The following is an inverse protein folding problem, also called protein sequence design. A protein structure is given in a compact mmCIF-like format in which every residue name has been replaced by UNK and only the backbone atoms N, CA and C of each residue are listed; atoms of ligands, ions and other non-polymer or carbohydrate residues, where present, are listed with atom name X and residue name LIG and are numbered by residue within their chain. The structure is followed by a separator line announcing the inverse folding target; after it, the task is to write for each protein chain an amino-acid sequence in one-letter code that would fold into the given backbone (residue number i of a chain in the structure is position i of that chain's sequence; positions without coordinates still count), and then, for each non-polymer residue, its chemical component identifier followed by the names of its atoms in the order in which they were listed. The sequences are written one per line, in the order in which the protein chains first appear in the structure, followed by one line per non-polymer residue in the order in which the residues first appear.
data_IF_355778972099
#
_entry.id   IF_355778972099
#
_cell.length_a   1.000
_cell.length_b   1.000
_cell.length_c   1.000
_cell.angle_alpha   90.00
_cell.angle_beta   90.00
_cell.angle_gamma   90.00
#
_symmetry.space_group_name_H-M   'P 1'
#
loop_
_entity.id
_entity.type
_entity.pdbx_description
1 polymer ?
#
# COMPACT_ATOMS: atom_id res chain seq x y z
N UNK A 1 -18.98 6.44 8.13
CA UNK A 1 -17.91 6.57 8.98
C UNK A 1 -17.74 6.06 10.20
N UNK A 2 -17.23 4.89 10.56
CA UNK A 2 -17.26 4.42 12.30
C UNK A 2 -17.15 5.66 13.29
N UNK A 3 -16.37 6.54 13.45
CA UNK A 3 -15.53 7.61 13.79
C UNK A 3 -15.87 9.11 12.92
N UNK A 4 -16.70 9.66 13.49
CA UNK A 4 -17.23 11.00 13.25
C UNK A 4 -16.02 12.11 13.38
N UNK A 5 -15.03 12.00 13.93
CA UNK A 5 -13.77 12.94 14.32
C UNK A 5 -12.84 12.55 14.06
N UNK A 6 -11.53 13.24 13.55
CA UNK A 6 -10.47 12.51 13.41
C UNK A 6 -9.73 12.15 14.93
N UNK A 7 -10.39 13.33 16.37
CA UNK A 7 -10.75 12.70 17.40
C UNK A 7 -10.57 11.55 18.04
N UNK A 8 -12.23 11.26 17.61
CA UNK A 8 -12.87 10.22 18.01
C UNK A 8 -11.60 8.76 17.50
N UNK A 9 -11.22 8.78 16.45
CA UNK A 9 -10.29 8.03 15.99
C UNK A 9 -9.18 7.54 16.77
N UNK A 10 -8.11 9.24 17.16
CA UNK A 10 -7.16 9.02 18.31
C UNK A 10 -7.49 8.55 19.45
N UNK A 11 -8.81 8.80 19.79
CA UNK A 11 -9.00 8.13 21.12
C UNK A 11 -9.29 6.48 21.49
N UNK A 12 -9.37 5.83 20.11
CA UNK A 12 -9.25 4.54 20.40
C UNK A 12 -7.88 3.64 20.19
N UNK A 13 -6.92 4.61 20.06
CA UNK A 13 -5.37 4.24 20.34
C UNK A 13 -4.93 4.68 21.91
N UNK A 14 -5.54 5.83 22.26
CA UNK A 14 -5.74 6.15 23.73
C UNK A 14 -6.58 5.20 24.80
N UNK A 15 -7.57 4.62 24.40
CA UNK A 15 -8.23 3.54 24.96
C UNK A 15 -7.02 2.25 25.11
N UNK A 16 -6.67 2.15 23.72
CA UNK A 16 -5.93 0.75 23.06
C UNK A 16 -4.68 0.40 24.56
N UNK A 17 -3.89 1.88 24.11
CA UNK A 17 -2.84 2.14 25.33
C UNK A 17 -3.40 1.81 26.77
N UNK A 18 -4.67 2.50 27.54
CA UNK A 18 -4.43 2.30 28.83
C UNK A 18 -4.83 0.91 28.98
N UNK A 19 -5.43 -0.51 28.06
CA UNK A 19 -5.40 -1.48 28.79
C UNK A 19 -4.40 -2.58 28.20
N UNK A 20 -3.49 -2.03 27.92
CA UNK A 20 -1.83 -2.87 27.39
C UNK A 20 -1.20 -2.58 29.35
N UNK A 21 -0.79 -3.76 29.16
CA UNK A 21 -0.27 -4.28 30.71
C UNK A 21 1.12 -4.14 31.04
N UNK A 22 1.83 -4.96 29.82
CA UNK A 22 3.41 -5.49 29.44
C UNK A 22 4.05 -4.34 28.77
N UNK A 23 3.86 -4.16 27.47
CA UNK A 23 4.60 -3.70 26.95
C UNK A 23 3.79 -3.56 25.75
N UNK A 24 3.79 -2.15 24.61
CA UNK A 24 3.53 -1.53 24.05
C UNK A 24 4.53 -1.07 22.48
N UNK A 25 4.32 -1.56 21.60
CA UNK A 25 5.43 -0.93 20.08
C UNK A 25 4.20 -0.28 19.29
N UNK A 26 5.06 1.02 19.00
CA UNK A 26 4.52 1.49 18.22
C UNK A 26 5.44 2.60 17.06
N UNK A 27 5.13 2.71 16.13
CA UNK A 27 5.42 3.95 14.75
C UNK A 27 5.88 5.37 15.59
N UNK A 28 7.75 5.11 15.99
CA UNK A 28 7.59 6.82 16.23
C UNK A 28 7.39 8.21 15.17
N UNK A 29 7.74 7.56 13.68
CA UNK A 29 7.49 8.29 12.96
C UNK A 29 6.17 8.59 12.37
N UNK A 30 5.17 8.13 13.17
CA UNK A 30 4.11 8.57 13.05
C UNK A 30 3.85 9.81 14.35
N UNK A 31 3.37 11.04 13.85
CA UNK A 31 3.71 11.90 14.93
C UNK A 31 2.12 12.12 15.87
N UNK A 32 1.22 11.30 15.71
CA UNK A 32 0.18 11.89 16.77
C UNK A 32 0.48 10.43 17.65
N UNK A 33 0.59 8.94 17.12
CA UNK A 33 1.06 8.35 18.02
C UNK A 33 2.59 8.60 19.00
N UNK A 34 3.03 9.13 18.27
CA UNK A 34 4.69 9.95 19.29
C UNK A 34 4.05 10.82 20.54
N UNK A 35 2.99 11.96 20.06
CA UNK A 35 2.54 12.47 21.00
C UNK A 35 1.56 11.42 22.15
N UNK A 36 0.71 10.78 21.78
CA UNK A 36 -0.06 9.88 22.64
C UNK A 36 0.92 9.24 23.41
N UNK A 37 2.02 8.70 23.22
CA UNK A 37 3.05 7.67 24.00
C UNK A 37 3.83 8.98 24.93
N UNK A 38 3.82 9.49 24.72
CA UNK A 38 4.11 10.88 25.54
C UNK A 38 3.45 11.22 27.10
N UNK A 39 2.14 10.55 27.11
CA UNK A 39 0.88 10.83 28.09
C UNK A 39 1.55 9.41 29.03
N UNK A 40 0.78 9.73 30.21
CA UNK A 40 1.10 8.75 31.21
C UNK A 40 0.71 7.01 30.97
N UNK A 41 1.45 6.47 31.21
CA UNK A 41 0.91 4.76 30.95
C UNK A 41 1.65 3.40 31.86
N UNK A 42 0.86 2.67 32.05
CA UNK A 42 1.72 1.83 32.95
C UNK A 42 2.74 0.72 32.71
N UNK A 43 2.76 0.42 31.47
CA UNK A 43 3.36 -0.16 30.53
C UNK A 43 4.41 0.32 30.09
N UNK A 44 5.39 -0.50 29.71
CA UNK A 44 6.45 -0.36 28.78
C UNK A 44 6.65 0.03 27.88
N UNK A 45 6.92 1.16 27.16
CA UNK A 45 7.08 1.93 25.78
C UNK A 45 7.99 1.75 25.11
N UNK A 46 7.93 0.46 23.75
CA UNK A 46 9.17 0.91 22.78
C UNK A 46 8.52 1.15 21.65
N UNK A 47 9.24 2.54 20.71
CA UNK A 47 9.38 3.23 20.04
C UNK A 47 10.17 2.40 18.42
N UNK A 48 9.51 2.25 17.15
CA UNK A 48 10.24 1.74 15.97
C UNK A 48 10.64 2.85 15.34
N UNK A 49 11.32 3.23 13.92
CA UNK A 49 11.38 3.20 12.96
C UNK A 49 11.47 2.41 12.02
N UNK A 50 12.03 3.10 10.46
CA UNK A 50 12.28 2.31 9.21
C UNK A 50 13.08 2.12 9.42
N UNK A 51 14.09 0.85 9.90
CA UNK A 51 15.28 0.41 9.64
C UNK A 51 16.12 0.91 8.63
N UNK A 52 17.36 1.41 9.11
CA UNK A 52 18.47 1.63 7.90
C UNK A 52 18.48 0.51 6.89
N UNK A 53 18.62 0.27 5.57
CA UNK A 53 18.60 -0.49 4.85
C UNK A 53 18.81 0.25 3.34
N UNK A 54 19.27 -0.78 2.51
CA UNK A 54 19.97 -0.17 0.50
C UNK A 54 18.77 -1.05 -0.31
N UNK A 55 18.94 -0.46 -1.48
CA UNK A 55 18.50 -1.06 -2.35
C UNK A 55 19.66 -1.00 -3.30
N UNK A 56 20.28 -2.61 -4.09
CA UNK A 56 21.37 -3.02 -4.82
C UNK A 56 20.25 -3.73 -6.03
N UNK A 57 20.30 -3.55 -7.01
CA UNK A 57 19.85 -4.36 -8.29
C UNK A 57 18.29 -4.88 -7.94
N UNK A 58 17.66 -4.15 -7.45
CA UNK A 58 16.03 -4.25 -7.34
C UNK A 58 15.86 -5.05 -6.06
N UNK A 59 16.85 -5.60 -5.15
CA UNK A 59 16.75 -6.21 -3.82
C UNK A 59 17.45 -5.55 -2.70
N UNK A 60 16.02 -5.04 -1.76
CA UNK A 60 16.16 -4.31 -0.81
C UNK A 60 17.18 -5.30 0.58
N UNK A 61 18.03 -4.58 1.26
CA UNK A 61 19.08 -5.21 1.98
C UNK A 61 18.87 -4.31 3.34
N UNK A 62 18.48 -5.12 4.92
CA UNK A 62 18.99 -5.08 6.23
C UNK A 62 20.38 -5.30 6.53
N UNK A 63 21.04 -4.57 6.56
CA UNK A 63 22.97 -4.66 6.89
C UNK A 63 23.23 -5.40 5.14
N UNK A 64 23.40 -6.89 5.70
CA UNK A 64 23.87 -7.61 4.40
C UNK A 64 22.55 -8.90 4.27
N UNK A 65 21.47 -8.58 4.83
CA UNK A 65 20.53 -9.59 4.52
C UNK A 65 19.64 -9.29 3.70
N UNK A 66 19.56 -9.87 2.36
CA UNK A 66 18.49 -9.72 1.48
C UNK A 66 17.09 -9.85 2.16
N UNK A 67 16.32 -9.16 1.75
CA UNK A 67 14.79 -8.99 1.69
C UNK A 67 14.43 -9.60 0.33
N UNK A 68 13.18 -10.65 0.38
CA UNK A 68 11.64 -10.24 -0.21
C UNK A 68 10.86 -9.37 -0.45
N UNK A 69 10.83 -8.70 0.92
CA UNK A 69 9.89 -7.64 1.04
C UNK A 69 10.87 -6.45 0.71
N UNK A 70 9.83 -5.07 0.37
CA UNK A 70 10.89 -4.10 0.26
C UNK A 70 9.43 -2.78 0.82
N UNK A 71 9.54 -1.73 0.61
CA UNK A 71 9.48 -0.64 0.96
C UNK A 71 9.13 0.29 2.41
N UNK A 72 8.87 1.49 2.78
CA UNK A 72 8.99 1.73 4.11
C UNK A 72 8.13 1.21 4.69
N UNK A 73 6.65 1.40 4.52
CA UNK A 73 5.68 0.57 5.21
C UNK A 73 5.95 -1.19 5.85
N UNK A 74 6.39 -2.13 4.73
CA UNK A 74 6.71 -3.25 4.94
C UNK A 74 8.27 -3.24 5.80
N UNK A 75 8.74 -2.45 5.62
CA UNK A 75 10.10 -2.44 6.46
C UNK A 75 9.64 -2.48 8.30
N UNK A 76 8.99 -0.88 8.10
CA UNK A 76 8.44 -0.76 9.31
C UNK A 76 7.82 -2.11 9.94
N UNK A 77 6.73 -2.31 9.42
CA UNK A 77 6.06 -3.82 9.72
C UNK A 77 7.21 -4.77 10.40
N UNK A 78 8.41 -4.87 9.09
CA UNK A 78 9.25 -5.64 10.09
C UNK A 78 9.68 -5.58 11.00
N UNK A 79 10.19 -4.43 11.29
CA UNK A 79 11.17 -3.86 12.69
C UNK A 79 9.72 -4.09 13.93
N UNK A 80 9.10 -4.09 13.43
CA UNK A 80 7.76 -4.15 14.61
C UNK A 80 7.66 -5.62 15.03
N UNK A 81 7.57 -6.38 14.31
CA UNK A 81 7.85 -8.05 14.08
C UNK A 81 8.60 -8.33 14.84
N UNK A 82 10.19 -7.93 14.44
CA UNK A 82 11.57 -8.28 14.95
C UNK A 82 11.48 -7.31 16.79
N UNK A 83 10.85 -6.69 17.36
CA UNK A 83 10.46 -6.44 18.28
C UNK A 83 9.39 -6.93 19.03
N UNK A 84 8.76 -7.49 18.59
CA UNK A 84 7.77 -8.14 19.47
C UNK A 84 8.29 -9.60 19.55
N UNK A 85 8.64 -10.02 18.68
CA UNK A 85 9.54 -11.38 18.44
C UNK A 85 10.64 -11.39 19.76
N UNK A 86 11.43 -10.22 20.49
CA UNK A 86 12.52 -10.17 20.79
C UNK A 86 11.80 -10.02 22.37
N UNK A 87 10.79 -9.25 22.78
CA UNK A 87 10.21 -9.24 23.94
C UNK A 87 9.35 -10.84 24.55
N UNK A 88 9.04 -11.86 23.49
CA UNK A 88 9.00 -12.70 23.25
C UNK A 88 10.67 -13.97 23.49
N UNK A 89 11.29 -13.45 23.72
CA UNK A 89 12.96 -13.97 23.64
C UNK A 89 13.19 -14.56 22.31
N UNK A 90 12.78 -14.37 21.40
CA UNK A 90 13.62 -14.84 20.04
C UNK A 90 14.67 -13.57 19.82
N UNK A 91 15.56 -14.58 19.34
CA UNK A 91 17.03 -13.35 18.69
C UNK A 91 16.94 -12.76 17.85
N UNK A 92 17.61 -11.72 17.94
CA UNK A 92 17.91 -10.92 16.66
C UNK A 92 18.57 -12.19 15.28
N UNK A 93 19.41 -12.73 15.62
CA UNK A 93 19.79 -13.92 14.67
C UNK A 93 18.93 -14.56 13.94
N UNK A 94 18.32 -15.15 14.90
CA UNK A 94 16.74 -16.34 14.74
C UNK A 94 16.05 -15.14 13.50
N UNK A 95 15.39 -14.20 14.28
CA UNK A 95 14.39 -13.52 13.50
C UNK A 95 15.09 -13.16 11.80
N UNK A 96 16.28 -13.01 11.89
CA UNK A 96 16.96 -12.43 10.10
C UNK A 96 17.12 -13.69 9.14
N UNK A 97 17.25 -14.57 9.81
CA UNK A 97 17.45 -15.63 9.55
C UNK A 97 16.13 -16.15 9.18
N UNK A 98 15.25 -16.05 9.64
CA UNK A 98 13.45 -16.68 8.97
C UNK A 98 13.26 -16.06 8.14
N UNK A 99 13.30 -14.02 8.31
CA UNK A 99 12.74 -13.37 7.24
C UNK A 99 13.32 -12.97 6.05
N UNK A 100 14.22 -13.49 6.14
CA UNK A 100 14.95 -13.65 4.32
C UNK A 100 14.17 -14.24 3.41
N UNK A 101 13.65 -15.56 4.20
CA UNK A 101 12.53 -16.45 3.03
C UNK A 101 11.38 -16.59 2.96
N UNK A 102 10.68 -15.01 3.72
CA UNK A 102 9.55 -14.26 3.88
C UNK A 102 8.96 -13.98 2.63
N UNK A 103 8.16 -14.06 1.70
CA UNK A 103 7.89 -13.32 1.04
C UNK A 103 6.85 -12.25 0.60
N UNK A 104 6.76 -11.70 2.05
CA UNK A 104 5.37 -10.79 2.33
C UNK A 104 3.96 -11.15 2.34
N UNK A 105 3.01 -10.30 2.80
CA UNK A 105 1.70 -10.83 3.08
C UNK A 105 1.03 -10.75 1.80
N UNK A 106 0.24 -11.58 1.52
CA UNK A 106 -1.01 -11.55 0.55
C UNK A 106 -1.44 -9.93 0.47
N UNK A 107 -1.38 -9.78 -1.06
CA UNK A 107 -1.90 -8.29 -1.13
C UNK A 107 -1.55 -7.06 -0.59
N UNK A 108 0.26 -7.49 -0.03
CA UNK A 108 1.16 -6.43 0.41
C UNK A 108 2.19 -6.10 -0.56
N UNK A 109 2.10 -5.55 -1.84
CA UNK A 109 3.22 -5.55 -2.76
C UNK A 109 3.32 -7.12 -3.20
N UNK A 110 2.51 -7.72 -2.87
CA UNK A 110 2.54 -9.05 -3.50
C UNK A 110 3.04 -9.45 -5.30
N UNK A 111 4.24 -10.01 -4.79
CA UNK A 111 4.72 -10.54 -6.85
C UNK A 111 3.53 -11.40 -6.93
N UNK A 112 3.14 -10.88 -8.18
CA UNK A 112 2.20 -11.98 -8.89
C UNK A 112 2.83 -12.73 -9.75
N UNK A 113 3.52 -11.77 -11.18
CA UNK A 113 4.31 -12.31 -12.51
C UNK A 113 5.78 -11.67 -12.19
N UNK A 114 6.97 -12.62 -12.55
CA UNK A 114 7.97 -12.02 -12.39
C UNK A 114 9.01 -12.44 -13.83
N UNK A 115 8.98 -11.62 -15.27
CA UNK A 115 10.01 -11.60 -16.56
C UNK A 115 11.60 -10.91 -15.98
N UNK A 116 12.33 -11.21 -16.78
CA UNK A 116 13.87 -10.95 -16.61
C UNK A 116 13.90 -9.19 -16.11
N UNK A 117 12.78 -8.38 -16.33
CA UNK A 117 13.04 -7.18 -16.08
C UNK A 117 11.54 -6.35 -16.02
N UNK A 118 11.01 -6.77 -15.83
CA UNK A 118 9.68 -6.79 -15.70
C UNK A 118 8.46 -7.88 -14.51
N UNK A 119 7.93 -7.29 -13.65
CA UNK A 119 7.18 -7.62 -12.78
C UNK A 119 5.41 -7.18 -12.47
N UNK A 120 5.13 -7.54 -12.03
CA UNK A 120 3.35 -7.72 -12.00
C UNK A 120 3.19 -7.71 -10.26
N UNK A 121 2.70 -6.67 -9.29
CA UNK A 121 2.50 -6.52 -8.21
C UNK A 121 1.41 -6.47 -7.79
N UNK A 122 0.97 -6.79 -6.88
CA UNK A 122 -0.71 -6.31 -6.63
C UNK A 122 -0.29 -6.03 -4.86
N UNK A 123 -1.37 -5.50 -4.72
CA UNK A 123 -1.30 -4.54 -3.11
C UNK A 123 -2.61 -4.04 -2.85
N UNK A 124 -3.11 -4.32 -1.75
CA UNK A 124 -4.70 -3.78 -1.17
C UNK A 124 -4.72 -2.05 -1.06
N UNK A 125 -3.82 -1.19 -1.26
CA UNK A 125 -3.77 0.00 -1.44
C UNK A 125 -4.92 0.51 -2.40
N UNK A 126 -5.69 1.44 -1.66
CA UNK A 126 -7.20 1.74 -2.12
C UNK A 126 -7.45 3.46 -1.26
N UNK A 127 -6.98 3.83 -0.48
CA UNK A 127 -6.74 5.05 -0.20
C UNK A 127 -5.40 6.28 -0.47
N UNK A 128 -5.73 7.19 -0.71
CA UNK A 128 -4.86 8.62 -0.78
C UNK A 128 -3.20 8.19 -1.05
N UNK A 129 -3.18 8.00 0.65
CA UNK A 129 -1.98 8.26 1.13
C UNK A 129 -1.12 7.03 1.15
N UNK A 130 -1.89 5.57 0.97
CA UNK A 130 -1.83 4.31 0.55
C UNK A 130 -1.05 3.75 -1.17
N UNK A 131 -1.88 4.84 -1.64
CA UNK A 131 -1.15 4.48 -3.54
C UNK A 131 -0.25 5.47 -3.56
N UNK A 132 -0.22 6.72 -2.77
CA UNK A 132 1.30 7.51 -2.98
C UNK A 132 2.66 6.49 -2.18
N UNK A 133 2.54 5.78 -1.43
CA UNK A 133 3.35 5.00 -0.31
C UNK A 133 3.79 3.93 -1.34
N UNK A 134 2.56 3.15 -1.63
CA UNK A 134 2.92 2.14 -2.74
C UNK A 134 3.93 2.16 -3.73
N UNK A 135 3.18 3.29 -4.87
CA UNK A 135 3.66 3.84 -5.76
C UNK A 135 4.98 4.21 -5.94
N UNK A 136 5.65 4.94 -4.55
CA UNK A 136 6.56 5.11 -4.05
C UNK A 136 7.97 4.23 -3.96
N UNK A 137 7.26 3.28 -3.26
CA UNK A 137 7.93 1.42 -2.77
C UNK A 137 8.76 1.19 -4.01
N UNK A 138 7.58 0.90 -4.77
CA UNK A 138 8.21 0.60 -6.29
C UNK A 138 8.73 1.57 -7.01
N UNK A 139 8.99 2.74 -6.77
CA UNK A 139 9.64 3.50 -7.82
C UNK A 139 11.07 3.59 -6.78
N UNK A 140 11.17 3.58 -6.03
CA UNK A 140 12.30 3.98 -5.30
C UNK A 140 13.35 2.55 -5.32
N UNK A 141 12.39 1.33 -5.49
CA UNK A 141 12.76 -0.32 -5.46
C UNK A 141 13.46 -0.66 -6.91
N UNK A 142 12.83 0.11 -7.84
CA UNK A 142 13.18 -0.32 -8.94
C UNK A 142 13.46 1.19 -10.50
N UNK A 143 14.19 1.88 -9.90
CA UNK A 143 14.94 3.49 -10.39
C UNK A 143 14.74 2.88 -11.97
N UNK A 144 15.20 2.23 -12.74
CA UNK A 144 15.23 2.00 -14.03
C UNK A 144 14.01 1.79 -15.04
N UNK A 145 13.09 1.30 -14.11
CA UNK A 145 11.91 0.54 -14.41
C UNK A 145 10.89 1.49 -14.65
N UNK A 146 10.19 1.35 -15.75
CA UNK A 146 8.84 2.44 -15.92
C UNK A 146 7.25 1.56 -15.36
N UNK A 147 6.89 2.42 -14.29
CA UNK A 147 6.01 2.31 -13.18
C UNK A 147 4.48 2.45 -13.60
N UNK A 148 3.69 1.74 -14.03
CA UNK A 148 2.22 1.67 -14.63
C UNK A 148 1.51 1.22 -13.04
N UNK A 149 0.86 2.17 -13.01
CA UNK A 149 0.03 2.28 -11.39
C UNK A 149 -1.66 2.14 -12.04
N UNK A 150 -2.37 1.51 -11.70
CA UNK A 150 -3.54 0.86 -12.36
C UNK A 150 -4.29 0.77 -10.33
N UNK A 151 -5.26 1.75 -10.45
CA UNK A 151 -6.26 1.51 -9.37
C UNK A 151 -7.58 1.13 -9.49
N UNK A 152 -8.21 0.58 -8.68
CA UNK A 152 -9.71 -0.42 -8.89
C UNK A 152 -10.11 0.83 -7.99
N UNK A 153 -11.64 1.77 -8.38
CA UNK A 153 -12.20 2.26 -7.33
C UNK A 153 -13.46 1.13 -7.14
N UNK A 154 -13.28 0.29 -5.68
CA UNK A 154 -14.35 -0.17 -5.13
C UNK A 154 -14.74 -0.04 -4.35
N UNK A 155 -13.76 0.72 -3.13
CA UNK A 155 -14.59 0.78 -1.81
C UNK A 155 -15.71 1.94 -2.12
N UNK A 156 -16.85 2.26 -1.43
CA UNK A 156 -18.11 2.69 -0.85
C UNK A 156 -17.13 4.63 -0.83
N UNK A 157 -16.26 4.61 -0.33
CA UNK A 157 -15.82 6.07 -0.07
C UNK A 157 -14.89 6.50 -1.65
N UNK A 158 -14.75 5.37 -2.37
CA UNK A 158 -13.88 5.97 -3.37
C UNK A 158 -14.50 5.58 -4.62
N UNK A 159 -15.57 5.57 -4.78
CA UNK A 159 -16.90 5.57 -5.72
C UNK A 159 -18.16 6.66 -4.77
N UNK A 160 -17.33 7.40 -4.37
CA UNK A 160 -18.39 8.88 -3.71
C UNK A 160 -17.98 10.14 -4.30
N UNK A 161 -18.52 10.50 -5.52
CA UNK A 161 -18.26 11.70 -5.85
C UNK A 161 -17.48 12.63 -4.91
N UNK A 162 -18.16 12.51 -3.47
CA UNK A 162 -17.63 13.85 -2.58
C UNK A 162 -16.06 13.50 -2.26
N UNK A 163 -16.07 12.42 -2.02
CA UNK A 163 -14.27 11.96 -1.35
C UNK A 163 -13.54 11.27 -2.73
N UNK A 164 -14.22 11.88 -3.78
CA UNK A 164 -12.35 11.42 -5.13
C UNK A 164 -11.91 12.60 -5.13
N UNK A 165 -12.14 13.95 -4.76
CA UNK A 165 -10.84 15.43 -4.22
C UNK A 165 -9.52 14.58 -3.60
N UNK A 166 -10.09 13.89 -2.49
CA UNK A 166 -9.23 13.22 -1.86
C UNK A 166 -8.09 12.83 -2.03
N UNK A 167 -8.33 12.23 -3.63
CA UNK A 167 -6.97 11.27 -4.27
C UNK A 167 -6.30 12.35 -5.43
N UNK A 168 -6.43 13.64 -4.94
CA UNK A 168 -5.93 14.77 -6.14
C UNK A 168 -4.17 14.29 -5.77
N UNK A 169 -3.74 14.43 -6.82
CA UNK A 169 -2.06 14.11 -7.06
C UNK A 169 -1.49 12.45 -6.76
N UNK A 170 -2.37 11.91 -6.29
CA UNK A 170 -2.07 10.49 -5.46
C UNK A 170 -1.45 9.52 -6.38
N UNK A 171 -1.58 9.48 -7.79
CA UNK A 171 -0.80 8.86 -8.17
C UNK A 171 0.28 9.49 -9.14
N UNK A 172 0.54 10.60 -9.37
CA UNK A 172 1.46 11.42 -10.03
C UNK A 172 2.83 10.74 -10.52
N UNK A 173 3.38 9.82 -9.19
CA UNK A 173 4.77 9.64 -9.22
C UNK A 173 4.63 8.17 -10.22
N UNK A 174 3.89 7.81 -10.61
CA UNK A 174 3.65 6.47 -11.99
C UNK A 174 3.87 7.55 -12.91
N UNK A 175 4.78 6.74 -13.88
CA UNK A 175 4.87 6.66 -15.47
C UNK A 175 3.57 6.89 -16.50
N UNK A 176 2.64 5.71 -15.89
CA UNK A 176 1.60 5.91 -16.32
C UNK A 176 0.22 5.50 -15.18
N UNK A 177 -0.87 6.24 -15.21
CA UNK A 177 -1.82 5.94 -14.03
C UNK A 177 -3.04 5.89 -14.65
N UNK A 178 -3.63 4.62 -14.06
CA UNK A 178 -4.87 4.00 -14.56
C UNK A 178 -6.00 3.91 -13.80
N UNK A 179 -7.26 4.17 -13.87
CA UNK A 179 -8.02 4.03 -12.99
C UNK A 179 -9.16 3.65 -12.97
N UNK A 180 -9.43 2.02 -13.29
CA UNK A 180 -10.54 1.36 -12.94
C UNK A 180 -11.58 1.36 -12.06
N UNK A 181 -12.85 1.48 -12.71
CA UNK A 181 -13.98 1.31 -11.78
C UNK A 181 -15.34 0.04 -12.36
N UNK A 182 -16.23 -0.15 -11.77
CA UNK A 182 -17.37 -1.28 -12.51
C UNK A 182 -18.87 -0.54 -12.20
N UNK A 183 -19.59 -0.62 -13.71
CA UNK A 183 -20.63 0.52 -13.49
C UNK A 183 -21.58 -0.75 -12.46
N UNK A 184 -21.28 -2.09 -12.69
CA UNK A 184 -22.03 -3.09 -11.75
C UNK A 184 -21.64 -2.60 -10.04
N UNK A 185 -20.99 -2.36 -9.91
CA UNK A 185 -20.00 -2.61 -8.64
C UNK A 185 -21.03 -1.00 -8.16
N UNK A 186 -21.34 0.08 -8.80
CA UNK A 186 -21.93 0.89 -8.17
C UNK A 186 -23.14 0.84 -7.85
N UNK A 187 -23.96 0.44 -8.92
CA UNK A 187 -25.51 -0.56 -9.01
C UNK A 187 -25.56 -0.97 -7.40
N UNK A 188 -24.89 -2.10 -7.72
CA UNK A 188 -24.76 -2.79 -6.53
C UNK A 188 -24.67 -2.03 -5.25
N UNK A 189 -23.65 -0.93 -5.25
CA UNK A 189 -24.17 -0.46 -3.91
C UNK A 189 -24.77 0.32 -3.78
N UNK A 190 -25.68 0.28 -4.82
CA UNK A 190 -26.92 1.98 -4.71
C UNK A 190 -26.03 3.01 -4.47
N UNK A 191 -25.21 3.44 -5.09
CA UNK A 191 -24.18 4.57 -4.96
C UNK A 191 -24.64 5.69 -6.32
N UNK A 192 -24.32 7.13 -6.16
CA UNK A 192 -24.52 7.46 -7.43
C UNK A 192 -23.87 7.76 -8.59
N UNK A 193 -24.22 7.88 -9.68
CA UNK A 193 -23.34 7.76 -10.66
C UNK A 193 -22.29 8.07 -10.90
N UNK A 194 -21.08 7.97 -11.01
CA UNK A 194 -19.33 8.49 -10.91
C UNK A 194 -19.45 8.64 -12.87
N UNK A 195 -19.02 9.74 -13.82
CA UNK A 195 -18.01 9.79 -14.92
C UNK A 195 -16.72 9.19 -15.22
N UNK A 196 -16.28 9.09 -15.98
CA UNK A 196 -14.72 9.43 -16.40
C UNK A 196 -14.49 10.44 -16.16
N UNK A 197 -15.09 11.95 -16.80
CA UNK A 197 -14.63 12.99 -16.33
C UNK A 197 -14.91 13.39 -15.14
N UNK A 198 -15.70 13.13 -13.93
CA UNK A 198 -15.36 13.19 -12.56
C UNK A 198 -14.01 12.34 -12.03
N UNK A 199 -13.76 11.20 -12.07
CA UNK A 199 -12.65 10.71 -12.15
C UNK A 199 -11.58 11.81 -12.30
N UNK A 200 -11.29 11.80 -13.64
CA UNK A 200 -9.80 12.75 -14.26
C UNK A 200 -9.78 13.96 -13.85
N UNK A 201 -11.02 14.75 -13.11
CA UNK A 201 -11.55 16.25 -12.45
C UNK A 201 -10.51 15.88 -11.07
N UNK A 202 -11.24 15.04 -10.87
CA UNK A 202 -10.64 14.64 -9.05
C UNK A 202 -9.27 14.26 -8.92
N UNK A 203 -8.59 13.34 -9.85
CA UNK A 203 -7.04 12.99 -9.06
C UNK A 203 -6.38 14.17 -10.04
N UNK A 204 -6.74 15.37 -10.86
CA UNK A 204 -5.89 16.52 -11.27
C UNK A 204 -4.83 15.65 -12.06
N UNK A 205 -4.75 14.66 -12.59
CA UNK A 205 -3.76 14.16 -13.54
C UNK A 205 -3.78 14.03 -14.76
N UNK A 206 -2.99 14.44 -15.85
CA UNK A 206 -3.08 14.83 -17.40
C UNK A 206 -2.73 13.38 -18.06
N UNK A 207 -2.09 12.63 -17.26
CA UNK A 207 -1.61 11.45 -17.83
C UNK A 207 -3.08 10.49 -17.33
N UNK A 208 -4.02 10.58 -16.83
CA UNK A 208 -4.69 9.46 -15.90
C UNK A 208 -5.21 8.64 -17.09
N UNK A 209 -5.44 7.66 -17.18
CA UNK A 209 -6.63 6.63 -18.10
C UNK A 209 -7.97 6.33 -17.07
N UNK A 210 -8.96 6.16 -17.54
CA UNK A 210 -9.47 6.06 -16.88
C UNK A 210 -10.77 4.98 -17.37
N UNK A 211 -10.77 3.96 -17.58
CA UNK A 211 -11.18 2.45 -17.60
C UNK A 211 -12.60 1.96 -17.11
N UNK A 212 -13.79 1.47 -17.72
CA UNK A 212 -15.01 0.92 -17.13
C UNK A 212 -15.33 -0.50 -17.56
N UNK A 213 -14.50 -0.83 -18.46
CA UNK A 213 -14.84 -2.19 -19.04
C UNK A 213 -13.51 -3.08 -18.81
N UNK A 214 -14.14 -4.42 -18.29
CA UNK A 214 -13.14 -4.75 -18.44
C UNK A 214 -12.24 -5.37 -19.53
N UNK A 215 -12.37 -5.45 -20.96
CA UNK A 215 -11.71 -6.17 -21.82
C UNK A 215 -11.07 -5.02 -22.28
N UNK A 216 -11.53 -3.50 -22.27
CA UNK A 216 -10.96 -2.46 -22.60
C UNK A 216 -9.71 -2.47 -21.74
N UNK A 217 -9.90 -3.13 -20.13
CA UNK A 217 -8.60 -2.63 -19.02
C UNK A 217 -7.50 -3.81 -19.87
N UNK A 218 -7.68 -5.16 -19.70
CA UNK A 218 -6.96 -6.07 -20.23
C UNK A 218 -6.28 -6.09 -21.06
N UNK A 219 -6.90 -5.36 -22.91
CA UNK A 219 -6.12 -5.31 -24.20
C UNK A 219 -5.85 -3.97 -23.29
N UNK A 220 -5.61 -3.05 -22.77
CA UNK A 220 -4.39 -1.43 -22.36
C UNK A 220 -3.65 -2.32 -21.90
N UNK A 221 -3.48 -2.98 -20.72
CA UNK A 221 -2.54 -3.60 -19.60
C UNK A 221 -1.76 -4.38 -20.95
N UNK A 222 -2.18 -5.03 -21.38
CA UNK A 222 -1.41 -5.93 -22.58
C UNK A 222 -0.70 -5.18 -23.69
N UNK A 223 -0.71 -4.26 -23.83
CA UNK A 223 -0.03 -3.03 -24.80
C UNK A 223 0.98 -2.12 -24.00
N UNK A 224 0.73 -2.24 -22.83
CA UNK A 224 1.55 -1.24 -22.04
C UNK A 224 2.60 -2.09 -21.28
N UNK A 225 2.30 -2.99 -20.97
CA UNK A 225 3.25 -3.97 -20.06
C UNK A 225 4.17 -4.76 -21.16
N UNK A 226 5.85 -3.95 -20.98
CA UNK A 226 6.80 -4.24 -22.09
C UNK A 226 7.74 -4.62 -21.21
N UNK A 227 9.01 -4.62 -21.53
CA UNK A 227 10.61 -5.00 -21.19
C UNK A 227 10.50 -3.51 -20.17
N UNK A 228 11.09 -3.91 -18.95
CA UNK A 228 11.38 -2.74 -18.02
C UNK A 228 10.25 -2.21 -17.36
N UNK A 229 8.93 -2.97 -17.08
CA UNK A 229 7.78 -2.45 -16.37
C UNK A 229 7.95 -3.06 -15.49
N UNK A 230 7.20 -2.17 -14.38
CA UNK A 230 6.45 -2.79 -13.36
C UNK A 230 5.36 -1.91 -13.44
N UNK A 231 4.49 -3.44 -13.38
CA UNK A 231 2.90 -3.03 -13.31
C UNK A 231 2.44 -3.35 -11.67
N UNK A 232 1.70 -1.96 -11.19
CA UNK A 232 1.33 -2.24 -9.77
C UNK A 232 -0.42 -2.02 -9.72
N UNK A 233 -0.69 -3.13 -9.49
CA UNK A 233 -2.00 -3.37 -9.46
C UNK A 233 -2.75 -3.34 -7.85
N UNK A 234 -3.50 -2.19 -7.99
CA UNK A 234 -3.93 -1.78 -6.41
C UNK A 234 -5.45 -1.87 -6.09
N UNK A 235 -5.67 -2.51 -5.84
CA UNK A 235 -7.22 -2.89 -5.44
C UNK A 235 -7.67 -3.01 -3.28
N UNK A 236 -8.87 -3.01 -2.87
CA UNK A 236 -9.56 -3.56 -1.67
C UNK A 236 -10.69 -4.98 -3.02
N UNK A 237 -10.50 -4.73 -3.87
CA UNK A 237 -11.56 -5.91 -4.35
C UNK A 237 -10.48 -6.52 -5.37
N UNK A 238 -10.64 -6.79 -6.54
CA UNK A 238 -10.13 -8.07 -7.14
C UNK A 238 -10.60 -7.66 -8.67
N UNK A 239 -10.58 -6.18 -9.38
CA UNK A 239 -10.84 -6.30 -10.68
C UNK A 239 -12.08 -6.76 -11.33
N UNK A 240 -12.87 -7.36 -11.02
CA UNK A 240 -14.12 -7.83 -12.00
C UNK A 240 -13.46 -9.40 -12.12
N UNK A 241 -12.84 -10.05 -11.15
CA UNK A 241 -11.92 -11.31 -11.32
C UNK A 241 -11.06 -11.04 -12.29
N UNK A 242 -10.16 -10.57 -12.88
CA UNK A 242 -9.00 -10.38 -13.72
C UNK A 242 -7.92 -11.30 -13.52
N UNK A 243 -7.70 -12.11 -14.10
CA UNK A 243 -7.06 -13.13 -14.09
C UNK A 243 -5.62 -12.24 -14.92
N UNK A 244 -4.87 -12.40 -14.00
CA UNK A 244 -3.55 -11.64 -14.36
C UNK A 244 -2.37 -12.59 -15.40
N UNK A 245 -2.88 -13.79 -15.47
CA UNK A 245 -2.09 -14.81 -16.26
C UNK A 245 -2.19 -14.23 -18.38
N UNK A 246 -3.49 -13.49 -18.15
CA UNK A 246 -4.29 -13.00 -19.56
C UNK A 246 -3.44 -11.32 -19.38
N UNK A 247 -2.45 -10.97 -18.88
CA UNK A 247 -1.68 -9.57 -19.11
C UNK A 247 -0.42 -10.27 -19.91
#
# INVERSE_FOLDING_TARGET
NVFPTFENYVDQFRIFKNLVSDCLIFCEEDSVLKKLMKEDTKCKIIGYNTPNHTIKNGTTYLENIPLKIFGKHNLQNLNAARLVCKELGISDSDFYNNIKTFNGASNRLELVREDTNSSIYKDFAHSPSKLIATIDAVKKQFKDRKIVACMELHTFSSLNKKFLSQYVNSMNNADEAIIYFSLEAIKHKRLDPISKEDIKHAFKNEKLKVINDKEELINHLKDIYTKNTNLLMMSSGNFNKLNYNEI
#
